data_IF_670050905118
#
_entry.id   IF_670050905118
#
_cell.length_a   1.000
_cell.length_b   1.000
_cell.length_c   1.000
_cell.angle_alpha   90.00
_cell.angle_beta   90.00
_cell.angle_gamma   90.00
#
_symmetry.space_group_name_H-M   'P 1'
#
loop_
_entity.id
_entity.type
_entity.pdbx_description
1 polymer ?
#
# COMPACT_ATOMS: atom_id res chain seq x y z
N UNK A 1 -12.72 69.89 8.04
CA UNK A 1 -11.93 68.36 8.61
C UNK A 1 -12.31 67.72 6.86
N UNK A 2 -11.04 67.56 6.46
CA UNK A 2 -11.12 66.63 4.42
C UNK A 2 -11.61 65.57 5.04
N UNK A 3 -12.36 65.16 4.14
CA UNK A 3 -12.79 63.63 3.99
C UNK A 3 -11.66 63.36 3.59
N UNK A 4 -10.99 62.01 3.96
CA UNK A 4 -10.14 60.80 3.61
C UNK A 4 -10.98 60.30 2.09
N UNK A 5 -10.47 60.46 1.54
CA UNK A 5 -10.66 59.80 0.09
C UNK A 5 -10.23 58.23 0.00
N UNK A 6 -10.93 57.34 0.32
CA UNK A 6 -10.64 55.80 0.04
C UNK A 6 -9.72 56.22 -1.15
N UNK A 7 -8.80 56.45 -1.28
CA UNK A 7 -7.49 55.80 -2.35
C UNK A 7 -7.53 54.61 -3.08
N UNK A 8 -8.00 53.40 -2.62
CA UNK A 8 -8.77 52.41 -3.12
C UNK A 8 -9.53 51.80 -3.50
N UNK A 9 -10.91 52.90 -3.47
CA UNK A 9 -12.14 52.83 -4.29
C UNK A 9 -11.70 53.81 -5.28
N UNK A 10 -10.99 54.39 -5.57
CA UNK A 10 -10.82 55.43 -6.81
C UNK A 10 -9.43 54.83 -7.86
N UNK A 11 -8.37 53.98 -7.08
CA UNK A 11 -8.31 52.85 -7.52
C UNK A 11 -8.83 51.83 -8.74
N UNK A 12 -9.76 51.44 -8.08
CA UNK A 12 -10.41 50.33 -8.19
C UNK A 12 -11.69 51.19 -9.64
N UNK A 13 -11.91 51.92 -9.48
CA UNK A 13 -12.65 52.89 -10.24
C UNK A 13 -11.59 53.37 -11.34
N UNK A 14 -10.49 53.72 -11.69
CA UNK A 14 -9.79 53.80 -12.28
C UNK A 14 -9.30 52.61 -13.25
N UNK A 15 -8.93 51.53 -12.71
CA UNK A 15 -8.88 50.12 -13.54
C UNK A 15 -9.67 49.93 -13.70
N UNK A 16 -11.10 49.98 -12.95
CA UNK A 16 -12.96 49.46 -14.29
C UNK A 16 -13.02 50.50 -15.74
N UNK A 17 -12.76 51.64 -15.03
CA UNK A 17 -12.89 53.02 -16.23
C UNK A 17 -11.83 52.35 -17.35
N UNK A 18 -10.13 52.11 -17.33
CA UNK A 18 -9.64 51.67 -18.26
C UNK A 18 -9.46 49.63 -19.09
N UNK A 19 -10.59 49.35 -18.74
CA UNK A 19 -10.96 48.17 -19.14
C UNK A 19 -10.08 47.17 -18.84
N UNK A 20 -8.78 47.32 -17.60
CA UNK A 20 -7.66 46.52 -17.27
C UNK A 20 -8.29 45.00 -16.36
N UNK A 21 -9.41 45.53 -16.05
CA UNK A 21 -10.29 44.03 -15.42
C UNK A 21 -10.56 43.18 -16.18
N UNK A 22 -11.10 43.86 -17.49
CA UNK A 22 -10.94 42.40 -18.53
C UNK A 22 -9.92 42.05 -19.61
N UNK A 23 -8.46 42.79 -19.38
CA UNK A 23 -7.59 42.12 -19.93
C UNK A 23 -7.10 41.46 -18.74
N UNK A 24 -7.43 41.32 -17.52
CA UNK A 24 -6.84 40.77 -16.49
C UNK A 24 -7.85 38.91 -16.81
N UNK A 25 -8.79 38.97 -17.00
CA UNK A 25 -9.52 38.12 -17.15
C UNK A 25 -9.34 37.51 -18.05
N UNK A 26 -9.51 38.24 -19.35
CA UNK A 26 -8.99 36.85 -20.62
C UNK A 26 -7.78 36.20 -20.82
N UNK A 27 -6.76 37.32 -19.78
CA UNK A 27 -5.06 37.02 -19.54
C UNK A 27 -5.13 35.61 -19.14
N UNK A 28 -5.63 35.44 -17.66
CA UNK A 28 -6.01 34.70 -16.87
C UNK A 28 -6.54 33.68 -17.75
N UNK A 29 -8.06 34.01 -18.28
CA UNK A 29 -8.51 32.39 -18.70
C UNK A 29 -7.69 31.87 -20.11
N UNK A 30 -6.91 32.57 -20.80
CA UNK A 30 -6.08 32.04 -21.95
C UNK A 30 -4.76 31.06 -21.37
N UNK A 31 -4.41 31.79 -20.21
CA UNK A 31 -3.03 31.69 -19.55
C UNK A 31 -3.95 29.76 -18.68
N UNK A 32 -4.64 30.40 -18.43
CA UNK A 32 -5.30 28.56 -17.83
C UNK A 32 -5.47 27.19 -19.10
N UNK A 33 -6.24 27.65 -20.03
CA UNK A 33 -6.13 26.89 -21.05
C UNK A 33 -4.61 25.84 -21.97
N UNK A 34 -3.86 27.50 -21.88
CA UNK A 34 -2.30 27.08 -22.22
C UNK A 34 -1.86 26.07 -21.13
N UNK A 35 -2.22 25.98 -19.79
CA UNK A 35 -0.90 25.42 -18.84
C UNK A 35 -2.08 23.61 -18.79
N UNK A 36 -3.37 24.01 -19.07
CA UNK A 36 -4.18 22.73 -19.25
C UNK A 36 -3.53 21.84 -20.44
N UNK A 37 -3.45 22.61 -21.74
CA UNK A 37 -3.20 21.88 -22.89
C UNK A 37 -1.64 21.35 -22.79
N UNK A 38 -0.48 22.13 -22.47
CA UNK A 38 0.73 21.74 -21.70
C UNK A 38 0.34 20.27 -20.96
N UNK A 39 -0.32 20.36 -19.89
CA UNK A 39 -0.40 19.75 -19.29
C UNK A 39 -0.30 18.14 -19.61
N UNK A 40 -1.93 18.19 -20.38
CA UNK A 40 -2.26 17.10 -21.03
C UNK A 40 -1.55 16.30 -22.39
N UNK A 41 -0.44 17.54 -22.93
CA UNK A 41 -0.01 16.48 -24.25
C UNK A 41 1.79 16.21 -23.45
N UNK A 42 1.77 16.66 -22.34
CA UNK A 42 3.53 16.60 -21.85
C UNK A 42 3.55 14.78 -21.66
N UNK A 43 3.08 13.76 -21.72
CA UNK A 43 3.08 12.53 -21.82
C UNK A 43 2.68 12.30 -22.92
N UNK A 44 1.42 12.14 -23.94
CA UNK A 44 1.39 11.59 -24.78
C UNK A 44 2.53 12.03 -26.27
N UNK A 45 3.20 13.05 -26.21
CA UNK A 45 4.00 13.45 -26.88
C UNK A 45 5.52 13.26 -26.34
N UNK A 46 5.30 13.04 -24.99
CA UNK A 46 6.95 12.86 -24.61
C UNK A 46 7.68 14.50 -24.29
N UNK A 47 7.16 15.00 -23.96
CA UNK A 47 7.70 16.21 -23.97
C UNK A 47 8.78 16.43 -22.74
N UNK A 48 9.79 17.46 -22.93
CA UNK A 48 10.42 17.24 -21.48
C UNK A 48 9.47 17.91 -20.25
N UNK A 49 9.73 17.43 -18.96
CA UNK A 49 8.83 17.74 -17.53
C UNK A 49 9.05 19.21 -17.57
N UNK A 50 10.11 19.72 -17.50
CA UNK A 50 10.47 21.28 -17.20
C UNK A 50 9.17 22.11 -17.87
N UNK A 51 8.65 22.08 -19.00
CA UNK A 51 8.02 22.64 -19.99
C UNK A 51 6.50 23.72 -19.56
N UNK A 52 6.02 22.80 -18.55
CA UNK A 52 5.13 23.10 -17.68
C UNK A 52 4.98 24.51 -16.33
N UNK A 53 6.46 24.22 -15.91
CA UNK A 53 7.26 25.15 -15.11
C UNK A 53 7.51 26.26 -15.76
N UNK A 54 8.20 26.11 -16.77
CA UNK A 54 8.70 27.41 -17.59
C UNK A 54 7.69 28.01 -17.93
N UNK A 55 6.51 27.38 -18.96
CA UNK A 55 5.48 27.96 -19.16
C UNK A 55 4.65 28.80 -18.12
N UNK A 56 4.65 28.57 -17.04
CA UNK A 56 4.15 29.06 -16.07
C UNK A 56 5.14 30.27 -15.54
N UNK A 57 6.42 30.29 -15.42
CA UNK A 57 6.98 31.20 -15.31
C UNK A 57 6.86 32.76 -16.73
N UNK A 58 7.03 32.29 -17.89
CA UNK A 58 6.68 33.38 -18.73
C UNK A 58 5.08 33.81 -18.88
N UNK A 59 4.26 32.81 -18.77
CA UNK A 59 3.17 33.05 -18.09
C UNK A 59 2.69 34.42 -17.12
N UNK A 60 3.42 34.24 -16.11
CA UNK A 60 3.77 34.94 -14.69
C UNK A 60 4.74 36.22 -14.90
N UNK A 61 5.44 35.70 -15.53
CA UNK A 61 6.10 37.31 -15.99
C UNK A 61 5.68 38.51 -17.04
N UNK A 62 5.02 37.69 -18.03
CA UNK A 62 3.97 38.50 -19.31
C UNK A 62 2.92 38.91 -18.37
N UNK A 63 2.53 38.78 -17.52
CA UNK A 63 1.02 38.74 -16.75
C UNK A 63 1.36 40.66 -16.09
N UNK A 64 2.53 40.79 -15.58
CA UNK A 64 2.75 42.28 -14.92
C UNK A 64 3.04 43.60 -16.27
N UNK A 65 3.57 42.46 -17.14
CA UNK A 65 3.69 43.42 -18.88
C UNK A 65 2.32 43.67 -19.28
N UNK A 66 1.25 42.66 -19.55
CA UNK A 66 -0.03 42.79 -20.20
C UNK A 66 -0.73 43.93 -19.38
N UNK A 67 -0.65 43.98 -17.83
CA UNK A 67 -1.11 44.74 -16.98
C UNK A 67 -1.04 46.09 -17.63
N UNK A 68 0.49 46.56 -17.17
CA UNK A 68 1.19 47.78 -17.90
C UNK A 68 0.78 48.08 -19.26
N UNK A 69 0.70 47.52 -20.29
CA UNK A 69 0.30 47.77 -21.38
C UNK A 69 -1.39 48.12 -21.59
N UNK A 70 -2.19 47.37 -20.58
CA UNK A 70 -3.19 47.93 -20.82
C UNK A 70 -3.53 48.95 -20.00
N UNK A 71 -2.60 49.24 -19.44
CA UNK A 71 -2.96 50.98 -18.10
C UNK A 71 -2.75 51.53 -19.25
N UNK A 72 -2.10 51.80 -19.99
CA UNK A 72 -0.82 52.48 -20.96
C UNK A 72 -1.95 53.10 -22.10
N UNK A 73 -2.60 51.50 -23.30
CA UNK A 73 -2.97 51.78 -24.30
C UNK A 73 -4.64 51.43 -24.23
N UNK A 74 -5.42 52.12 -24.56
CA UNK A 74 -6.85 51.65 -24.73
C UNK A 74 -6.81 51.26 -26.33
N UNK A 75 -7.62 49.78 -26.15
CA UNK A 75 -7.73 49.12 -27.77
C UNK A 75 -9.30 49.15 -27.72
N UNK A 76 -9.56 49.75 -28.78
CA UNK A 76 -10.56 50.80 -29.97
C UNK A 76 -10.79 49.82 -31.22
N UNK A 77 -12.01 49.77 -31.73
CA UNK A 77 -11.79 48.90 -33.09
C UNK A 77 -10.74 49.58 -34.42
N UNK A 78 -10.19 50.51 -33.88
CA UNK A 78 -9.64 51.40 -34.85
C UNK A 78 -7.87 51.72 -34.75
N UNK A 79 -7.52 51.31 -33.89
CA UNK A 79 -6.45 51.26 -34.22
C UNK A 79 -5.79 51.28 -32.31
N UNK A 80 -4.30 51.11 -32.65
CA UNK A 80 -3.61 51.94 -30.94
C UNK A 80 -3.23 53.00 -30.70
N UNK A 81 -4.18 53.70 -29.90
CA UNK A 81 -4.20 55.11 -29.42
C UNK A 81 -3.68 55.16 -28.17
N UNK A 82 -2.15 56.39 -27.74
CA UNK A 82 -1.93 56.68 -26.32
C UNK A 82 -3.29 57.81 -26.00
N UNK A 83 -3.18 56.92 -24.56
CA UNK A 83 -4.48 58.01 -24.12
C UNK A 83 -4.07 59.87 -23.70
N UNK A 84 -4.95 60.62 -24.08
CA UNK A 84 -5.08 61.88 -23.77
C UNK A 84 -5.67 61.82 -23.03
N UNK A 85 -5.43 62.62 -21.76
CA UNK A 85 -5.54 63.36 -20.59
C UNK A 85 -7.13 64.10 -20.69
N UNK A 86 -7.80 64.20 -19.65
CA UNK A 86 -9.38 64.44 -19.76
C UNK A 86 -9.76 65.54 -19.72
N UNK A 87 -10.44 65.48 -20.81
CA UNK A 87 -11.40 66.86 -20.99
C UNK A 87 -12.94 66.42 -20.78
N UNK A 88 -13.31 67.22 -19.97
CA UNK A 88 -14.82 67.21 -19.35
C UNK A 88 -15.84 66.74 -20.91
N UNK A 89 -16.67 65.23 -20.70
CA UNK A 89 -18.27 65.68 -21.34
C UNK A 89 -18.89 64.66 -20.59
N UNK A 90 -19.84 65.47 -19.86
CA UNK A 90 -20.80 64.90 -19.73
C UNK A 90 -21.96 64.53 -20.99
N UNK A 91 -22.35 62.70 -20.91
CA UNK A 91 -23.22 62.04 -21.85
C UNK A 91 -23.47 60.50 -21.31
N UNK A 92 -24.34 60.24 -20.95
CA UNK A 92 -24.77 58.55 -20.73
C UNK A 92 -25.67 57.97 -22.10
N UNK A 93 -24.54 57.23 -22.17
CA UNK A 93 -24.49 55.96 -22.92
C UNK A 93 -24.12 54.78 -22.75
N UNK A 94 -24.65 53.72 -22.28
CA UNK A 94 -24.50 52.69 -22.19
C UNK A 94 -23.90 51.88 -23.28
N UNK A 95 -22.87 51.87 -23.59
CA UNK A 95 -21.86 51.14 -24.54
C UNK A 95 -22.74 49.65 -24.67
N UNK A 96 -23.39 49.84 -25.68
CA UNK A 96 -23.64 48.21 -25.97
C UNK A 96 -22.23 47.55 -26.24
N UNK A 97 -22.16 46.48 -25.65
CA UNK A 97 -21.08 45.24 -25.85
C UNK A 97 -21.81 44.57 -26.75
N UNK A 98 -20.96 44.31 -28.07
CA UNK A 98 -21.50 43.69 -29.23
C UNK A 98 -21.98 41.91 -29.04
N UNK A 99 -22.93 41.59 -29.24
CA UNK A 99 -23.30 40.10 -29.09
C UNK A 99 -22.20 39.46 -29.37
N UNK A 100 -21.45 38.91 -30.09
CA UNK A 100 -20.15 38.33 -30.40
C UNK A 100 -19.15 38.30 -29.26
N UNK A 101 -19.14 38.77 -28.24
CA UNK A 101 -18.17 39.24 -27.28
C UNK A 101 -18.90 38.39 -25.74
N UNK A 102 -20.04 38.28 -26.04
CA UNK A 102 -21.02 37.25 -25.18
C UNK A 102 -20.70 36.10 -25.52
N UNK A 103 -20.82 35.59 -26.73
CA UNK A 103 -20.96 34.09 -27.23
C UNK A 103 -19.51 33.72 -26.77
N UNK A 104 -18.09 34.78 -26.95
CA UNK A 104 -17.04 34.07 -26.77
C UNK A 104 -16.86 34.21 -25.07
N UNK A 105 -17.35 34.87 -24.36
CA UNK A 105 -16.94 34.21 -22.66
C UNK A 105 -18.12 33.43 -22.11
N UNK A 106 -19.32 33.38 -23.23
CA UNK A 106 -20.24 31.45 -22.74
C UNK A 106 -19.34 30.74 -23.17
N UNK A 107 -18.85 30.77 -24.37
CA UNK A 107 -17.77 29.51 -24.94
C UNK A 107 -16.49 29.23 -24.19
N UNK A 108 -15.94 30.14 -23.80
CA UNK A 108 -14.98 29.58 -22.73
C UNK A 108 -15.06 29.25 -21.32
N UNK A 109 -16.26 29.74 -20.98
CA UNK A 109 -16.86 29.23 -19.89
C UNK A 109 -17.35 27.80 -19.84
N UNK A 110 -17.94 27.41 -20.83
CA UNK A 110 -18.34 26.02 -21.40
C UNK A 110 -17.29 25.34 -21.63
N UNK A 111 -16.30 25.44 -22.32
CA UNK A 111 -14.77 25.16 -22.81
C UNK A 111 -14.31 24.47 -21.01
N UNK A 112 -14.24 25.81 -20.96
CA UNK A 112 -13.52 25.86 -18.95
C UNK A 112 -14.74 24.71 -18.10
N UNK A 113 -15.57 24.70 -18.10
CA UNK A 113 -16.38 23.65 -17.18
C UNK A 113 -16.00 22.38 -17.85
N UNK A 114 -16.43 22.24 -19.31
CA UNK A 114 -15.99 21.16 -19.88
C UNK A 114 -14.52 20.37 -19.76
N UNK A 115 -13.64 20.96 -19.54
CA UNK A 115 -12.11 20.38 -19.55
C UNK A 115 -12.45 20.37 -17.84
N UNK A 116 -12.71 20.86 -16.63
CA UNK A 116 -12.91 20.87 -15.51
C UNK A 116 -13.36 19.41 -15.16
N UNK A 117 -14.79 19.11 -15.85
CA UNK A 117 -15.62 18.29 -15.36
C UNK A 117 -14.99 17.03 -16.52
N UNK A 118 -14.34 16.90 -17.04
CA UNK A 118 -13.41 16.11 -18.07
C UNK A 118 -11.89 15.47 -17.18
N UNK A 119 -11.75 16.72 -16.31
CA UNK A 119 -10.32 16.23 -15.37
C UNK A 119 -10.66 16.17 -14.12
N UNK A 120 -12.04 16.24 -13.17
CA UNK A 120 -12.41 15.68 -12.08
C UNK A 120 -13.07 14.47 -12.57
N UNK A 121 -13.72 14.26 -13.65
CA UNK A 121 -14.30 12.91 -14.18
C UNK A 121 -13.23 11.35 -14.63
N UNK A 122 -12.04 12.11 -15.15
CA UNK A 122 -10.89 10.95 -16.19
C UNK A 122 -9.76 10.83 -15.29
N UNK A 123 -9.84 10.15 -14.41
CA UNK A 123 -8.27 10.51 -13.58
C UNK A 123 -8.50 9.08 -12.07
N UNK A 124 -9.45 8.17 -11.76
CA UNK A 124 -9.00 7.68 -10.80
C UNK A 124 -9.25 6.14 -11.85
N UNK A 125 -8.64 5.42 -11.71
CA UNK A 125 -9.40 4.20 -12.43
C UNK A 125 -9.46 3.30 -11.58
N UNK A 126 -11.52 3.57 -10.72
CA UNK A 126 -12.24 2.75 -9.88
C UNK A 126 -11.33 1.10 -9.92
N UNK A 127 -11.18 0.93 -9.05
CA UNK A 127 -10.34 -0.56 -8.83
C UNK A 127 -11.58 -1.77 -8.67
N UNK A 128 -11.52 -2.42 -9.29
CA UNK A 128 -12.58 -3.25 -9.97
C UNK A 128 -12.34 -4.49 -9.57
N UNK A 129 -13.02 -5.85 -9.03
CA UNK A 129 -12.74 -7.11 -8.36
C UNK A 129 -12.06 -8.09 -9.58
N UNK A 130 -10.75 -8.54 -8.96
CA UNK A 130 -9.92 -8.41 -9.72
C UNK A 130 -8.93 -8.27 -10.78
N UNK A 131 -8.80 -6.85 -10.03
CA UNK A 131 -7.80 -5.60 -10.59
C UNK A 131 -6.72 -6.56 -10.11
N UNK A 132 -6.53 -6.79 -9.06
CA UNK A 132 -5.39 -7.18 -8.03
C UNK A 132 -5.63 -8.45 -7.62
N UNK A 133 -4.65 -9.84 -7.81
CA UNK A 133 -4.98 -11.13 -7.61
C UNK A 133 -3.22 -11.29 -7.10
N UNK A 134 -2.76 -10.56 -6.84
CA UNK A 134 -1.50 -11.07 -6.20
C UNK A 134 -1.08 -9.69 -5.69
N UNK A 135 -0.85 -10.39 -4.41
CA UNK A 135 0.32 -9.68 -3.10
C UNK A 135 1.71 -9.72 -2.43
N UNK A 136 2.35 -8.56 -2.70
CA UNK A 136 3.66 -8.54 -1.95
C UNK A 136 3.38 -8.10 -0.50
N UNK A 137 3.98 -8.97 0.03
CA UNK A 137 4.12 -8.26 1.71
C UNK A 137 5.88 -8.19 2.05
N UNK A 138 5.98 -6.91 2.09
CA UNK A 138 7.14 -6.42 1.58
C UNK A 138 7.90 -6.62 3.59
N UNK A 139 8.88 -6.39 3.22
CA UNK A 139 10.17 -6.66 4.78
C UNK A 139 9.62 -5.80 5.42
N UNK A 140 9.17 -5.99 6.76
CA UNK A 140 8.76 -4.89 7.57
C UNK A 140 9.75 -4.17 8.36
N UNK A 141 9.54 -2.67 8.12
CA UNK A 141 10.78 -1.64 8.34
C UNK A 141 10.88 -1.87 10.07
N UNK A 142 11.89 -1.62 10.65
CA UNK A 142 12.03 -1.63 12.24
C UNK A 142 12.48 -0.22 12.17
N UNK A 143 11.43 0.42 12.77
CA UNK A 143 11.87 2.15 13.27
C UNK A 143 11.67 2.26 14.88
N UNK A 144 12.09 0.90 15.46
CA UNK A 144 11.77 1.12 16.93
C UNK A 144 13.12 1.54 17.29
N UNK A 145 14.46 1.70 17.07
CA UNK A 145 15.82 2.30 16.97
C UNK A 145 16.54 1.17 17.60
N UNK A 146 15.65 0.21 18.05
CA UNK A 146 16.72 -1.29 18.94
C UNK A 146 16.24 -2.58 17.27
N UNK A 147 17.80 -3.09 17.15
CA UNK A 147 18.09 -3.91 15.98
C UNK A 147 18.32 -4.81 16.82
N UNK A 148 17.96 -5.22 17.98
CA UNK A 148 17.73 -6.37 18.82
C UNK A 148 16.52 -7.36 18.46
N UNK A 149 15.49 -5.82 18.56
CA UNK A 149 14.24 -6.56 17.73
C UNK A 149 13.92 -7.03 16.17
N UNK A 150 14.96 -7.08 15.16
CA UNK A 150 15.15 -7.56 13.96
C UNK A 150 14.44 -9.24 13.72
N UNK A 151 14.74 -10.06 14.50
CA UNK A 151 14.22 -11.18 14.40
C UNK A 151 12.87 -11.09 14.80
N UNK A 152 12.16 -10.59 15.88
CA UNK A 152 10.91 -10.21 16.38
C UNK A 152 9.85 -9.54 14.96
N UNK A 153 10.42 -8.52 14.05
CA UNK A 153 10.21 -7.71 13.50
C UNK A 153 9.96 -8.85 11.66
N UNK A 154 10.65 -9.89 11.52
CA UNK A 154 10.91 -10.80 10.76
C UNK A 154 9.99 -11.78 10.91
N UNK A 155 9.68 -12.30 12.52
CA UNK A 155 8.87 -12.84 12.88
C UNK A 155 7.30 -12.74 12.31
N UNK A 156 6.83 -11.55 12.49
CA UNK A 156 6.07 -10.73 12.33
C UNK A 156 5.43 -10.40 10.79
N UNK A 157 6.81 -10.12 10.03
CA UNK A 157 6.45 -10.49 8.69
C UNK A 157 5.65 -11.86 8.04
N UNK A 158 6.86 -12.81 8.52
CA UNK A 158 6.67 -14.30 8.65
C UNK A 158 5.33 -15.07 8.85
N UNK A 159 4.64 -14.25 9.64
CA UNK A 159 3.07 -14.53 10.53
C UNK A 159 2.00 -14.05 9.24
N UNK A 160 2.12 -12.83 9.44
CA UNK A 160 1.42 -12.46 8.06
C UNK A 160 1.38 -12.79 7.15
N UNK A 161 2.51 -13.14 6.28
CA UNK A 161 2.69 -13.97 4.79
C UNK A 161 1.46 -14.77 5.43
N UNK A 162 1.68 -15.93 6.10
CA UNK A 162 1.53 -17.14 6.53
C UNK A 162 -0.12 -17.17 6.61
N UNK A 163 -1.07 -15.60 7.37
CA UNK A 163 -2.14 -15.72 7.21
C UNK A 163 -2.68 -14.91 6.33
N UNK A 164 -2.46 -13.97 5.43
CA UNK A 164 -2.46 -14.13 4.29
C UNK A 164 -2.67 -14.94 3.06
N UNK A 165 -1.80 -15.68 3.31
CA UNK A 165 -1.58 -16.89 2.60
C UNK A 165 -2.61 -17.79 2.01
N UNK A 166 -3.42 -17.71 3.15
CA UNK A 166 -4.74 -18.78 4.03
C UNK A 166 -5.64 -18.35 2.80
N UNK A 167 -5.63 -17.11 2.10
CA UNK A 167 -6.41 -16.45 0.98
C UNK A 167 -6.47 -16.88 -0.36
N UNK A 168 -7.67 -18.36 -0.63
CA UNK A 168 -7.76 -18.84 -1.82
C UNK A 168 -7.75 -18.04 -3.22
N UNK A 169 -8.54 -16.45 -2.87
CA UNK A 169 -8.63 -15.61 -3.94
C UNK A 169 -7.44 -14.70 -4.09
N UNK A 170 -6.29 -14.86 -3.49
CA UNK A 170 -5.17 -13.53 -3.76
C UNK A 170 -4.08 -14.24 -3.55
N UNK A 171 -3.35 -14.70 -4.56
CA UNK A 171 -2.09 -14.65 -4.42
C UNK A 171 -0.56 -13.81 -3.75
N UNK A 172 -0.55 -14.63 -2.89
CA UNK A 172 0.72 -13.98 -2.25
C UNK A 172 2.24 -14.25 -2.38
N UNK A 173 3.14 -13.37 -2.26
CA UNK A 173 4.51 -13.85 -2.98
C UNK A 173 4.99 -14.15 -1.60
N UNK A 174 5.90 -14.93 -1.77
CA UNK A 174 6.98 -15.87 -0.67
C UNK A 174 7.57 -14.83 -0.08
N UNK A 175 7.80 -14.85 1.02
CA UNK A 175 8.67 -14.64 2.14
C UNK A 175 9.85 -14.13 2.04
N UNK A 176 10.90 -15.53 1.01
CA UNK A 176 12.07 -15.80 0.80
C UNK A 176 12.47 -14.73 -0.81
N UNK A 177 10.87 -14.68 -1.72
CA UNK A 177 11.14 -14.13 -3.00
C UNK A 177 11.18 -12.72 -2.35
N UNK A 178 10.31 -11.80 -1.22
CA UNK A 178 10.09 -10.69 -0.95
C UNK A 178 11.50 -10.03 0.07
N UNK A 179 11.86 -11.06 0.66
CA UNK A 179 13.22 -10.83 1.57
C UNK A 179 14.63 -10.50 0.26
N UNK A 180 14.66 -11.17 -0.58
CA UNK A 180 16.02 -10.80 -1.53
C UNK A 180 16.30 -9.06 -1.51
N UNK A 181 14.83 -8.89 -1.81
CA UNK A 181 15.05 -7.14 -2.23
C UNK A 181 14.78 -6.28 -1.24
N UNK A 182 15.11 -6.87 0.39
CA UNK A 182 15.63 -6.00 1.30
C UNK A 182 16.78 -5.00 1.21
N UNK A 183 16.79 -3.81 1.58
CA UNK A 183 17.93 -2.86 1.47
C UNK A 183 18.70 -2.96 -0.13
N UNK A 184 17.93 -2.97 -0.87
CA UNK A 184 18.29 -3.25 -2.68
C UNK A 184 18.17 -1.05 -2.92
N UNK A 185 17.13 -0.98 -2.22
CA UNK A 185 17.42 0.75 -2.96
C UNK A 185 15.65 0.64 -3.81
N UNK A 186 15.49 -0.36 -4.51
CA UNK A 186 14.26 -0.13 -6.15
C UNK A 186 13.11 0.30 -4.71
N UNK A 187 12.00 0.61 -6.10
CA UNK A 187 10.98 1.16 -5.51
C UNK A 187 9.96 -0.53 -5.26
N UNK A 188 8.52 0.25 -5.17
CA UNK A 188 8.04 -0.82 -4.57
C UNK A 188 7.33 -0.95 -6.43
N UNK A 189 6.98 -0.50 -7.45
CA UNK A 189 6.86 -0.82 -8.76
C UNK A 189 7.75 -1.51 -9.36
N UNK A 190 9.04 -1.18 -9.18
CA UNK A 190 9.60 -2.42 -9.65
C UNK A 190 10.14 -3.55 -8.88
N UNK A 191 9.93 -3.58 -8.00
CA UNK A 191 9.76 -4.55 -7.16
C UNK A 191 8.45 -5.86 -7.28
N UNK A 192 7.45 -4.91 -7.47
CA UNK A 192 6.23 -5.18 -7.93
C UNK A 192 6.57 -6.12 -8.60
N UNK A 193 6.76 -5.45 -9.97
CA UNK A 193 7.10 -6.17 -11.04
C UNK A 193 8.07 -7.17 -11.62
N UNK A 194 8.93 -7.18 -10.48
CA UNK A 194 10.09 -8.51 -10.54
C UNK A 194 9.69 -9.39 -10.34
N UNK A 195 8.69 -9.36 -8.75
CA UNK A 195 7.43 -10.28 -8.78
C UNK A 195 6.12 -11.06 -9.45
N UNK A 196 5.82 -10.17 -9.93
CA UNK A 196 4.39 -10.56 -10.84
C UNK A 196 3.42 -10.44 -9.87
N UNK A 197 3.64 -9.43 -8.93
CA UNK A 197 2.88 -8.70 -7.94
C UNK A 197 2.02 -7.55 -8.63
N UNK A 198 0.68 -7.44 -8.09
CA UNK A 198 -0.52 -6.42 -8.23
C UNK A 198 -0.34 -5.72 -7.40
N UNK A 199 -0.57 -5.63 -6.32
CA UNK A 199 -0.21 -4.61 -4.92
C UNK A 199 1.19 -4.73 -4.03
N UNK A 200 1.40 -4.39 -3.65
CA UNK A 200 2.45 -4.48 -2.25
C UNK A 200 1.86 -4.46 -1.03
N UNK A 201 2.36 -4.41 0.39
CA UNK A 201 1.97 -3.91 1.21
C UNK A 201 3.18 -3.57 1.89
N UNK A 202 3.32 -2.16 2.19
CA UNK A 202 4.34 -2.05 3.45
C UNK A 202 3.71 -1.82 4.52
N UNK A 203 5.04 -2.01 5.47
CA UNK A 203 4.61 -2.32 6.80
C UNK A 203 5.81 -1.72 7.60
N UNK A 204 5.58 -0.76 8.67
CA UNK A 204 6.66 -0.20 9.38
C UNK A 204 6.01 -0.41 10.91
N UNK A 205 7.19 -1.00 11.93
CA UNK A 205 7.39 -0.95 12.91
C UNK A 205 7.79 0.15 13.35
N UNK A 206 7.16 0.65 14.91
CA UNK A 206 7.27 1.90 15.26
C UNK A 206 8.00 1.95 16.48
N UNK A 207 7.01 0.98 17.34
CA UNK A 207 7.29 0.30 18.78
C UNK A 207 7.17 -0.36 19.12
N UNK A 208 7.70 -1.26 20.05
CA UNK A 208 7.73 -2.93 19.84
C UNK A 208 8.05 -2.88 21.65
N UNK A 209 6.88 -3.24 22.09
CA UNK A 209 7.24 -4.09 23.60
C UNK A 209 5.94 -4.69 24.42
N UNK A 210 5.68 -3.77 25.56
CA UNK A 210 3.76 -4.63 25.72
C UNK A 210 2.78 -4.01 24.63
N UNK A 211 3.23 -2.85 23.90
CA UNK A 211 2.55 -2.97 22.89
C UNK A 211 2.94 -2.07 21.37
N UNK A 212 2.46 -2.61 20.57
CA UNK A 212 3.01 -2.51 19.01
C UNK A 212 2.06 -1.45 18.43
N UNK A 213 2.94 -0.84 17.89
CA UNK A 213 2.32 0.20 17.10
C UNK A 213 3.41 -0.08 15.48
N UNK A 214 2.25 -0.09 14.60
CA UNK A 214 2.71 -0.05 13.37
C UNK A 214 1.80 0.23 11.96
N UNK A 215 2.11 0.93 11.17
CA UNK A 215 1.55 1.16 10.12
C UNK A 215 1.78 0.32 9.01
N UNK A 216 0.69 0.05 8.05
CA UNK A 216 0.33 -0.46 6.94
C UNK A 216 -0.07 0.68 5.61
N UNK A 217 0.78 -0.10 4.80
CA UNK A 217 0.48 0.90 3.44
C UNK A 217 0.39 -0.29 2.31
N UNK A 218 -0.90 -0.16 1.75
CA UNK A 218 -1.55 -0.69 0.39
C UNK A 218 -1.11 -0.27 -0.42
N UNK A 219 -0.42 -0.51 -1.74
CA UNK A 219 -0.13 0.32 -2.41
C UNK A 219 -0.82 -0.70 -4.11
N UNK A 220 -1.30 0.02 -4.91
CA UNK A 220 -1.61 -0.71 -5.91
C UNK A 220 -0.32 -0.55 -7.09
N UNK A 221 0.07 -1.57 -7.64
CA UNK A 221 1.07 -1.36 -8.92
C UNK A 221 0.35 -1.45 -10.30
N UNK A 222 -0.97 -1.71 -10.43
CA UNK A 222 -1.66 -1.86 -11.74
C UNK A 222 -1.56 -0.76 -12.06
N UNK A 223 -0.88 -0.27 -13.23
CA UNK A 223 -0.89 1.06 -13.77
C UNK A 223 0.17 2.12 -13.01
N UNK A 224 -0.12 3.03 -12.97
CA UNK A 224 0.45 3.92 -11.62
C UNK A 224 0.45 3.86 -10.16
N UNK A 225 1.32 4.01 -9.84
CA UNK A 225 1.36 3.79 -8.62
C UNK A 225 0.03 4.43 -7.16
N UNK A 226 -0.92 3.72 -6.65
CA UNK A 226 -1.96 4.36 -6.24
C UNK A 226 -1.74 3.89 -4.84
N UNK A 227 -1.38 4.05 -3.90
CA UNK A 227 -2.08 4.47 -2.23
C UNK A 227 -3.67 3.87 -2.35
N UNK A 228 -4.11 2.93 -1.96
CA UNK A 228 -5.25 2.05 -1.57
C UNK A 228 -5.57 2.15 -0.67
N UNK A 229 -4.60 2.17 0.67
CA UNK A 229 -5.17 2.48 2.14
C UNK A 229 -3.65 2.18 3.02
N UNK A 230 -4.32 3.17 4.12
CA UNK A 230 -3.13 3.18 5.24
C UNK A 230 -3.78 3.21 6.35
N UNK A 231 -3.25 2.21 7.50
CA UNK A 231 -3.73 2.79 8.75
C UNK A 231 -2.57 2.53 9.86
N UNK A 232 -2.69 3.09 11.03
CA UNK A 232 -1.84 3.15 12.12
C UNK A 232 -3.03 1.95 13.03
N UNK A 233 -1.87 1.64 13.76
CA UNK A 233 -2.57 0.73 15.10
C UNK A 233 -1.15 0.93 16.00
N UNK A 234 -1.98 0.94 17.14
CA UNK A 234 -1.85 0.29 18.45
C UNK A 234 -2.20 -0.48 19.12
N UNK A 235 -1.41 -1.84 19.51
CA UNK A 235 -2.17 -2.83 19.48
C UNK A 235 -1.40 -3.44 20.70
N UNK A 236 -2.07 -4.17 22.04
CA UNK A 236 -1.72 -4.63 23.11
C UNK A 236 -0.94 -6.13 22.05
N UNK A 237 0.28 -6.47 22.69
CA UNK A 237 1.25 -7.69 22.25
C UNK A 237 0.19 -9.12 22.26
N UNK A 238 -0.38 -9.08 23.09
CA UNK A 238 -1.77 -10.20 23.30
C UNK A 238 -2.61 -10.50 22.38
N UNK A 239 -3.08 -9.32 22.18
CA UNK A 239 -3.67 -9.27 20.97
C UNK A 239 -3.18 -9.42 19.43
N UNK A 240 -2.16 -9.29 19.02
CA UNK A 240 -1.50 -9.19 17.86
C UNK A 240 -2.41 -10.11 16.72
N UNK A 241 -2.67 -11.49 17.03
CA UNK A 241 -3.25 -12.58 16.73
C UNK A 241 -4.52 -12.08 16.29
N UNK A 242 -5.00 -11.30 16.88
CA UNK A 242 -6.35 -10.83 16.10
C UNK A 242 -6.03 -9.41 15.21
N UNK A 243 -4.92 -8.87 15.62
CA UNK A 243 -4.74 -7.65 14.38
C UNK A 243 -4.42 -7.98 13.16
N UNK A 244 -3.47 -9.30 13.48
CA UNK A 244 -3.48 -9.84 12.19
C UNK A 244 -4.44 -10.33 10.89
N UNK A 245 -5.79 -10.88 11.95
CA UNK A 245 -6.99 -11.28 11.56
C UNK A 245 -7.95 -9.89 10.98
N UNK A 246 -7.67 -8.98 11.66
CA UNK A 246 -8.38 -7.51 10.97
C UNK A 246 -7.56 -7.16 9.91
N UNK A 247 -6.34 -7.27 10.19
CA UNK A 247 -5.81 -6.63 8.62
C UNK A 247 -5.55 -7.54 7.48
N UNK A 248 -5.49 -8.98 7.84
CA UNK A 248 -6.39 -9.63 6.86
C UNK A 248 -7.78 -9.41 5.79
N UNK A 249 -9.16 -8.80 6.73
CA UNK A 249 -10.19 -8.70 6.61
C UNK A 249 -9.92 -7.68 5.83
N UNK A 250 -9.13 -6.26 6.11
CA UNK A 250 -9.61 -5.42 5.84
C UNK A 250 -8.64 -5.12 4.52
N UNK A 251 -7.58 -5.86 4.13
CA UNK A 251 -6.49 -6.13 3.16
C UNK A 251 -7.33 -6.77 1.89
N UNK A 252 -8.25 -7.90 2.60
CA UNK A 252 -8.92 -8.40 1.27
C UNK A 252 -10.11 -8.15 0.87
N UNK A 253 -10.88 -6.76 1.76
CA UNK A 253 -11.65 -5.80 1.42
C UNK A 253 -11.67 -4.70 0.32
N UNK A 254 -10.14 -4.44 0.79
CA UNK A 254 -9.74 -3.51 -0.03
C UNK A 254 -9.35 -3.66 -1.44
N UNK A 255 -8.96 -4.79 -1.67
CA UNK A 255 -8.02 -5.15 -2.94
C UNK A 255 -9.27 -6.26 -3.49
N UNK A 256 -10.71 -5.79 -2.85
CA UNK A 256 -12.05 -6.72 -3.64
C UNK A 256 -12.32 -8.43 -3.38
N UNK A 257 -11.19 -9.22 -2.79
CA UNK A 257 -11.03 -10.88 -2.95
C UNK A 257 -12.37 -10.75 -2.02
N UNK A 258 -13.29 -11.91 -2.57
CA UNK A 258 -13.87 -12.65 -1.81
C UNK A 258 -13.69 -13.67 -0.84
N UNK A 259 -14.02 -13.50 0.87
CA UNK A 259 -13.36 -14.58 1.26
C UNK A 259 -14.73 -15.61 1.31
N UNK A 260 -14.27 -16.44 1.38
CA UNK A 260 -15.41 -17.96 1.72
C UNK A 260 -15.75 -17.84 2.97
N UNK A 261 -16.59 -18.83 3.19
CA UNK A 261 -16.91 -18.98 4.71
C UNK A 261 -16.51 -19.89 5.64
N UNK A 262 -15.46 -20.47 5.34
CA UNK A 262 -14.37 -21.02 5.74
C UNK A 262 -13.32 -19.97 6.43
N UNK A 263 -12.77 -18.82 5.23
CA UNK A 263 -11.69 -17.97 5.62
C UNK A 263 -12.61 -16.81 6.44
N UNK A 264 -13.82 -16.55 6.55
CA UNK A 264 -14.64 -15.94 7.44
C UNK A 264 -14.11 -16.39 9.03
N UNK A 265 -15.17 -17.90 9.13
CA UNK A 265 -15.25 -18.40 10.09
C UNK A 265 -13.44 -18.39 10.87
N UNK A 266 -12.66 -18.60 10.09
CA UNK A 266 -11.22 -18.40 10.70
C UNK A 266 -10.83 -16.90 10.79
N UNK A 267 -11.14 -16.03 10.57
CA UNK A 267 -10.67 -14.66 10.46
C UNK A 267 -11.37 -13.98 11.77
N UNK A 268 -12.70 -14.23 12.07
CA UNK A 268 -13.63 -14.33 13.06
C UNK A 268 -13.38 -14.99 14.43
N UNK A 269 -12.29 -15.76 14.46
CA UNK A 269 -11.84 -16.52 15.87
C UNK A 269 -10.87 -15.71 16.34
N UNK A 270 -11.40 -15.03 17.84
CA UNK A 270 -10.02 -14.38 18.91
C UNK A 270 -9.42 -15.42 19.16
N UNK A 271 -8.21 -14.83 19.24
CA UNK A 271 -7.15 -15.68 19.98
C UNK A 271 -5.94 -14.69 20.70
N UNK A 272 -5.79 -15.00 22.06
CA UNK A 272 -5.07 -14.13 22.89
C UNK A 272 -4.13 -15.47 23.02
N UNK A 273 -2.46 -14.74 23.15
CA UNK A 273 -1.34 -15.30 23.48
C UNK A 273 -0.88 -14.44 24.57
N UNK A 274 -0.30 -15.19 25.51
CA UNK A 274 0.80 -14.77 26.78
C UNK A 274 1.83 -13.99 25.94
N UNK A 275 2.19 -13.00 26.33
CA UNK A 275 3.00 -11.95 25.38
C UNK A 275 4.48 -12.11 25.39
N UNK A 276 4.68 -12.63 26.67
CA UNK A 276 6.32 -13.63 26.84
C UNK A 276 6.50 -14.71 26.23
N UNK A 277 5.02 -15.44 26.14
CA UNK A 277 5.06 -17.25 25.39
C UNK A 277 4.88 -16.79 23.43
N UNK A 278 4.40 -15.25 23.41
CA UNK A 278 4.74 -15.02 21.98
C UNK A 278 6.70 -14.62 21.51
N UNK A 279 6.60 -13.81 22.37
CA UNK A 279 7.89 -13.47 22.27
C UNK A 279 9.00 -14.79 22.60
N UNK A 280 8.74 -15.34 23.10
CA UNK A 280 9.84 -16.81 22.61
C UNK A 280 9.57 -17.82 21.90
N UNK A 281 8.35 -17.48 21.69
CA UNK A 281 7.79 -18.48 19.88
C UNK A 281 8.64 -18.08 18.63
N UNK A 282 8.07 -16.56 18.54
CA UNK A 282 9.32 -15.91 17.69
C UNK A 282 10.83 -16.08 17.88
N UNK A 283 11.07 -16.38 18.69
CA UNK A 283 13.17 -16.33 18.64
C UNK A 283 12.73 -17.64 18.40
N UNK A 284 12.50 -18.78 18.71
CA UNK A 284 12.21 -20.32 18.58
C UNK A 284 12.30 -20.31 17.14
N UNK A 285 11.36 -20.09 16.38
CA UNK A 285 11.02 -19.77 15.12
C UNK A 285 11.90 -19.43 14.17
N UNK A 286 12.64 -18.41 14.89
CA UNK A 286 13.99 -18.05 13.92
C UNK A 286 14.74 -18.55 13.96
N UNK A 287 15.50 -18.88 15.14
CA UNK A 287 16.43 -20.14 15.74
C UNK A 287 16.65 -21.51 14.43
N UNK A 288 15.07 -22.00 14.87
CA UNK A 288 15.30 -23.54 14.09
C UNK A 288 15.69 -23.39 12.63
N UNK A 289 15.78 -21.93 11.81
CA UNK A 289 16.27 -22.22 10.44
C UNK A 289 17.91 -22.28 10.26
N UNK A 290 18.62 -22.58 11.10
CA UNK A 290 19.81 -22.59 11.24
C UNK A 290 19.74 -24.14 12.09
N UNK A 291 20.50 -25.00 11.35
CA UNK A 291 20.81 -26.03 12.20
C UNK A 291 21.51 -26.20 12.94
N UNK A 292 22.36 -24.96 13.14
CA UNK A 292 23.47 -25.43 14.30
C UNK A 292 22.81 -24.79 15.79
N UNK A 293 21.67 -24.28 15.59
CA UNK A 293 20.91 -23.38 16.40
C UNK A 293 19.81 -24.31 17.43
N UNK A 294 19.60 -25.54 16.64
CA UNK A 294 18.35 -26.70 17.18
C UNK A 294 17.94 -26.79 18.80
N UNK A 295 19.04 -26.53 19.59
CA UNK A 295 18.89 -26.88 20.69
C UNK A 295 18.48 -25.71 21.45
N UNK A 296 18.79 -23.93 20.90
CA UNK A 296 18.61 -22.74 21.34
C UNK A 296 17.37 -23.03 21.08
N UNK A 297 16.65 -22.80 20.21
CA UNK A 297 15.36 -23.17 19.68
C UNK A 297 14.37 -23.81 20.23
N UNK A 298 14.51 -24.98 20.46
CA UNK A 298 13.55 -25.80 21.54
C UNK A 298 13.79 -25.74 23.10
N UNK A 299 14.63 -24.62 23.63
CA UNK A 299 15.08 -23.71 25.04
C UNK A 299 13.70 -22.74 24.62
N UNK A 300 13.55 -21.91 23.78
CA UNK A 300 13.01 -21.00 23.64
C UNK A 300 11.50 -21.31 23.12
N UNK A 301 10.69 -22.76 22.77
CA UNK A 301 9.69 -23.18 22.09
C UNK A 301 9.29 -24.02 23.35
N UNK A 302 10.02 -24.13 24.28
CA UNK A 302 9.87 -24.81 25.65
C UNK A 302 9.23 -23.72 26.75
N UNK A 303 9.90 -22.36 26.86
CA UNK A 303 9.50 -21.46 27.77
C UNK A 303 8.32 -20.79 27.12
N UNK A 304 7.90 -20.93 25.96
CA UNK A 304 6.75 -20.49 25.05
C UNK A 304 6.08 -21.32 25.92
N UNK A 305 5.94 -22.56 25.59
CA UNK A 305 4.93 -23.65 26.58
C UNK A 305 4.52 -23.57 27.85
N UNK A 306 5.93 -23.20 28.59
CA UNK A 306 5.59 -22.73 29.73
C UNK A 306 5.07 -21.71 30.24
N UNK A 307 5.16 -20.91 29.71
CA UNK A 307 4.18 -19.48 29.40
C UNK A 307 2.57 -19.15 28.87
N UNK A 308 2.65 -20.35 28.01
CA UNK A 308 1.17 -20.20 27.60
C UNK A 308 1.13 -21.85 26.90
N UNK A 309 1.11 -23.08 27.90
CA UNK A 309 1.04 -24.36 27.98
C UNK A 309 -0.44 -25.01 27.04
N UNK A 310 -1.41 -24.18 26.90
CA UNK A 310 -2.61 -24.15 25.81
C UNK A 310 -2.39 -23.90 24.82
N UNK A 311 -0.98 -22.72 24.48
CA UNK A 311 -1.31 -22.50 23.01
C UNK A 311 -0.43 -23.34 21.89
N UNK A 312 -1.35 -23.96 20.65
CA UNK A 312 -0.22 -25.12 19.93
C UNK A 312 0.38 -24.57 19.07
N UNK A 313 1.04 -23.52 18.73
CA UNK A 313 2.26 -23.52 17.77
C UNK A 313 3.50 -23.47 18.62
N UNK A 314 3.83 -23.80 19.77
CA UNK A 314 5.36 -23.92 19.74
C UNK A 314 5.31 -25.01 20.16
N UNK A 315 4.35 -26.10 20.32
CA UNK A 315 4.04 -27.38 20.23
C UNK A 315 4.55 -27.79 19.26
N UNK A 316 3.50 -27.79 17.99
CA UNK A 316 4.52 -27.85 16.06
C UNK A 316 5.61 -27.67 16.28
N UNK A 317 6.32 -26.19 16.77
CA UNK A 317 7.15 -26.18 16.31
C UNK A 317 8.62 -26.70 16.75
N UNK A 318 8.70 -27.52 18.20
CA UNK A 318 9.26 -28.17 18.85
C UNK A 318 9.12 -29.67 17.33
N UNK A 319 7.56 -29.83 16.99
CA UNK A 319 8.10 -31.11 15.99
C UNK A 319 8.76 -30.57 14.93
N UNK A 320 8.31 -29.83 14.47
CA UNK A 320 9.15 -28.95 13.50
C UNK A 320 11.13 -29.37 13.92
N UNK A 321 11.21 -28.82 15.19
CA UNK A 321 13.07 -29.18 15.32
C UNK A 321 12.88 -30.25 14.94
N UNK A 322 12.52 -31.18 15.46
CA UNK A 322 12.57 -32.43 15.74
C UNK A 322 12.45 -33.43 14.05
N UNK A 323 11.65 -32.72 13.19
CA UNK A 323 11.70 -33.47 11.55
C UNK A 323 13.38 -32.67 11.20
N UNK A 324 13.63 -31.23 11.82
CA UNK A 324 14.85 -31.13 10.91
C UNK A 324 15.90 -31.87 11.45
N UNK A 325 15.92 -32.01 12.39
CA UNK A 325 16.79 -33.26 13.36
C UNK A 325 17.17 -34.57 12.52
N UNK A 326 15.80 -35.32 11.96
CA UNK A 326 15.70 -36.85 11.65
C UNK A 326 15.92 -36.21 10.13
N UNK A 327 15.40 -35.38 9.36
CA UNK A 327 16.22 -35.03 8.21
C UNK A 327 17.70 -34.86 7.87
N UNK A 328 18.29 -34.04 8.68
CA UNK A 328 19.54 -33.92 9.04
C UNK A 328 21.03 -34.91 9.55
N UNK A 329 20.00 -36.15 9.93
CA UNK A 329 20.83 -37.65 10.76
C UNK A 329 21.18 -37.11 11.97
N UNK A 330 21.04 -35.88 12.65
CA UNK A 330 21.13 -35.57 14.09
C UNK A 330 20.74 -36.65 15.08
N UNK A 331 19.59 -37.58 15.26
CA UNK A 331 19.09 -38.19 15.81
C UNK A 331 18.78 -39.56 15.52
N UNK A 332 18.45 -40.84 16.41
CA UNK A 332 18.08 -41.84 16.17
C UNK A 332 16.53 -41.61 15.66
N UNK A 333 16.68 -42.02 14.23
CA UNK A 333 15.01 -42.50 13.94
C UNK A 333 13.97 -42.30 14.84
N UNK A 334 14.16 -43.49 15.23
CA UNK A 334 13.12 -43.89 16.95
C UNK A 334 12.64 -43.20 17.54
N UNK A 335 13.63 -42.22 18.37
CA UNK A 335 13.63 -41.28 19.12
C UNK A 335 12.98 -39.58 18.47
N UNK A 336 13.63 -39.37 17.21
CA UNK A 336 13.03 -38.48 16.40
C UNK A 336 11.74 -38.46 16.10
N UNK A 337 11.25 -39.83 15.27
CA UNK A 337 10.14 -40.52 15.24
C UNK A 337 8.91 -39.79 16.28
N UNK A 338 9.28 -40.48 17.57
CA UNK A 338 8.07 -40.40 18.97
C UNK A 338 8.04 -39.23 19.16
N UNK A 339 9.12 -38.54 18.93
CA UNK A 339 9.20 -37.14 19.88
C UNK A 339 8.34 -35.87 18.77
N UNK A 340 8.61 -36.50 17.62
CA UNK A 340 7.45 -35.44 15.97
C UNK A 340 6.07 -36.15 16.50
N UNK A 341 5.80 -37.05 17.00
CA UNK A 341 4.51 -37.81 16.96
C UNK A 341 3.78 -36.57 18.22
N UNK A 342 4.56 -36.84 19.53
CA UNK A 342 4.29 -36.24 20.24
C UNK A 342 3.63 -35.01 20.24
N UNK A 343 4.71 -34.26 20.33
CA UNK A 343 4.23 -32.89 19.75
C UNK A 343 3.44 -32.22 18.61
N UNK A 344 3.33 -32.71 17.59
CA UNK A 344 2.14 -32.80 16.61
C UNK A 344 1.22 -33.06 17.32
N UNK A 345 0.72 -34.34 17.81
CA UNK A 345 -0.47 -34.89 18.49
C UNK A 345 -1.06 -33.85 19.73
N UNK A 346 -0.45 -32.86 20.33
CA UNK A 346 -0.39 -32.52 21.66
C UNK A 346 -0.50 -30.75 21.04
N UNK A 347 -0.63 -30.69 20.02
CA UNK A 347 -0.60 -29.21 19.26
C UNK A 347 -1.95 -29.70 18.73
N UNK A 348 -2.40 -30.37 18.44
CA UNK A 348 -3.82 -31.08 17.82
C UNK A 348 -4.92 -31.16 18.94
N UNK A 349 -4.24 -31.71 20.02
CA UNK A 349 -5.63 -31.81 21.19
C UNK A 349 -5.75 -30.60 21.59
N UNK A 350 -4.74 -29.34 21.63
CA UNK A 350 -4.75 -28.24 21.95
C UNK A 350 -5.88 -26.97 21.00
N UNK A 351 -5.39 -27.33 19.51
CA UNK A 351 -6.33 -26.66 18.75
C UNK A 351 -6.38 -27.84 17.59
N UNK A 352 -7.89 -28.59 17.49
CA UNK A 352 -8.28 -29.56 16.63
C UNK A 352 -8.41 -28.94 15.11
N UNK A 353 -8.61 -27.42 14.82
CA UNK A 353 -8.46 -26.97 13.70
C UNK A 353 -6.90 -26.49 13.65
N UNK A 354 -6.22 -26.80 13.79
CA UNK A 354 -3.85 -27.00 13.93
C UNK A 354 -3.88 -27.09 12.75
N UNK A 355 -4.01 -25.93 11.30
CA UNK A 355 -3.53 -26.19 10.37
C UNK A 355 -1.82 -26.59 9.83
N UNK A 356 -1.14 -26.47 10.78
CA UNK A 356 0.19 -26.38 10.44
C UNK A 356 0.54 -28.38 11.15
N UNK A 357 -0.47 -28.26 11.24
CA UNK A 357 -0.68 -30.49 11.28
C UNK A 357 -0.65 -31.17 10.41
N UNK A 358 -1.27 -30.75 8.91
CA UNK A 358 -1.15 -31.45 7.70
C UNK A 358 -0.31 -30.98 7.32
N UNK A 359 0.82 -29.72 7.26
CA UNK A 359 2.71 -29.80 6.64
C UNK A 359 3.08 -30.75 7.40
N UNK A 360 3.24 -30.83 8.70
CA UNK A 360 4.18 -31.76 9.26
C UNK A 360 4.24 -33.42 9.61
N UNK A 361 2.40 -33.61 9.24
CA UNK A 361 2.63 -34.55 9.44
C UNK A 361 2.48 -35.48 7.47
N UNK A 362 2.65 -34.58 6.55
CA UNK A 362 2.78 -34.74 5.68
C UNK A 362 4.64 -34.92 5.15
N UNK A 363 5.34 -34.41 5.95
CA UNK A 363 6.44 -34.55 5.99
C UNK A 363 6.89 -36.06 6.84
N UNK A 364 6.32 -35.91 7.76
CA UNK A 364 6.61 -37.26 8.87
C UNK A 364 6.16 -38.53 8.33
N UNK A 365 4.74 -38.20 7.34
CA UNK A 365 4.27 -39.90 6.78
C UNK A 365 5.22 -40.10 5.37
N UNK A 366 5.83 -39.27 4.87
CA UNK A 366 6.65 -39.42 3.93
C UNK A 366 8.18 -39.47 3.77
N UNK A 367 8.70 -39.07 4.81
CA UNK A 367 10.05 -39.41 4.88
C UNK A 367 10.44 -39.96 6.26
N UNK A 368 9.54 -40.24 7.58
CA UNK A 368 9.93 -41.32 8.17
C UNK A 368 9.17 -42.45 8.44
N UNK A 369 7.96 -42.82 8.13
CA UNK A 369 7.27 -43.73 8.57
C UNK A 369 6.85 -44.74 7.35
N UNK A 370 7.28 -44.04 6.20
CA UNK A 370 7.31 -45.03 4.98
C UNK A 370 5.55 -44.62 4.41
N UNK A 371 4.78 -43.85 4.61
CA UNK A 371 3.79 -43.33 4.35
C UNK A 371 3.34 -43.00 3.07
N UNK A 372 3.61 -43.24 2.02
CA UNK A 372 3.39 -42.15 0.82
C UNK A 372 1.56 -41.81 0.44
N UNK A 373 1.00 -42.54 0.82
CA UNK A 373 -0.56 -42.06 0.29
C UNK A 373 -1.03 -41.20 1.52
N UNK A 374 -0.31 -41.47 3.21
CA UNK A 374 -1.23 -40.66 4.05
C UNK A 374 -0.07 -39.55 3.94
N UNK A 375 1.10 -39.64 3.78
CA UNK A 375 1.81 -38.19 2.84
C UNK A 375 1.23 -36.90 1.86
N UNK A 376 1.11 -37.68 0.84
CA UNK A 376 0.48 -37.16 -0.32
C UNK A 376 -0.60 -36.34 0.26
N UNK A 377 -1.81 -37.33 0.99
CA UNK A 377 -3.28 -36.90 1.47
C UNK A 377 -2.92 -35.68 2.13
N UNK A 378 -1.75 -35.49 3.15
CA UNK A 378 -1.63 -34.26 4.09
C UNK A 378 -1.21 -33.23 4.16
N UNK A 379 -0.22 -33.67 2.78
CA UNK A 379 0.52 -32.31 1.71
C UNK A 379 -0.51 -31.50 0.65
N UNK A 380 -1.79 -32.43 0.53
CA UNK A 380 -2.62 -31.83 -0.62
C UNK A 380 -3.60 -31.35 0.14
N UNK A 381 -4.42 -31.30 1.54
CA UNK A 381 -4.81 -30.44 2.52
C UNK A 381 -4.14 -29.28 3.22
N UNK A 382 -2.76 -29.53 3.27
CA UNK A 382 -1.79 -28.36 3.65
C UNK A 382 -2.00 -27.18 2.41
N UNK A 383 -1.90 -27.79 1.18
CA UNK A 383 -2.18 -26.74 0.23
C UNK A 383 -3.31 -26.30 -0.24
N UNK A 384 -4.15 -26.96 0.01
CA UNK A 384 -6.06 -26.71 -0.21
C UNK A 384 -6.30 -25.56 1.34
N UNK A 385 -5.61 -25.41 2.20
CA UNK A 385 -5.20 -24.24 3.44
C UNK A 385 -5.16 -23.69 3.46
N UNK A 386 -3.66 -23.48 2.94
CA UNK A 386 -2.91 -22.55 2.45
C UNK A 386 -1.92 -22.52 1.01
N UNK A 387 -3.19 -22.19 0.00
CA UNK A 387 -2.73 -22.18 -1.39
C UNK A 387 -1.54 -21.46 -1.88
N UNK A 388 -0.86 -20.51 -1.18
CA UNK A 388 0.24 -19.44 -1.38
C UNK A 388 1.96 -20.18 -0.20
N UNK A 389 1.47 -21.32 0.74
CA UNK A 389 2.47 -21.59 1.22
C UNK A 389 3.56 -22.52 0.48
N UNK A 390 4.48 -21.77 0.35
CA UNK A 390 5.44 -22.47 -1.32
C UNK A 390 6.25 -23.65 -0.59
N UNK A 391 6.33 -24.08 1.04
CA UNK A 391 7.01 -25.22 1.64
C UNK A 391 6.38 -26.48 1.45
N UNK A 392 5.00 -26.30 1.51
CA UNK A 392 3.79 -27.50 0.87
C UNK A 392 3.74 -27.44 -0.45
N UNK A 393 3.74 -26.80 -1.23
CA UNK A 393 4.42 -27.44 -2.64
C UNK A 393 5.51 -27.76 -2.72
N UNK A 394 6.43 -27.51 -2.60
CA UNK A 394 7.87 -28.23 -2.77
C UNK A 394 8.03 -29.54 -2.38
N UNK A 395 7.66 -30.19 -0.83
CA UNK A 395 7.50 -30.86 -0.17
C UNK A 395 6.59 -31.61 -1.26
N UNK A 396 5.67 -31.29 -1.68
CA UNK A 396 4.44 -31.99 -2.29
C UNK A 396 5.35 -32.73 -3.71
N UNK A 397 5.91 -31.65 -4.55
CA UNK A 397 6.46 -32.45 -5.57
C UNK A 397 7.79 -33.13 -5.44
N UNK A 398 8.72 -32.93 -4.13
CA UNK A 398 9.56 -34.08 -4.42
C UNK A 398 8.91 -34.93 -3.70
N UNK A 399 7.63 -35.26 -3.22
CA UNK A 399 7.11 -36.52 -2.94
C UNK A 399 6.51 -37.50 -4.53
N UNK A 400 6.45 -36.09 -5.24
CA UNK A 400 5.60 -37.05 -6.71
C UNK A 400 7.27 -37.32 -8.01
N UNK A 401 8.74 -37.06 -7.22
CA UNK A 401 9.43 -36.98 -7.85
C UNK A 401 9.96 -38.77 -7.73
#
# INVERSE_FOLDING_TARGET
MPQRQNKIAHFWQELKRRRVVHVITVYASASFVLIELVNNLTEPLNLPDKLATILVVVLAAGFPLAVILAWIYDLTPEGIEKTKAAVESEGTEKAKVPNAWRIATYVSFVVIVGLVTLNIVGGSKQLRAGDIQSLVILPFDNFTGDDQLDFFVSGMHASLIGDMGQLGGLQVKSRTSSNAFKNMGMTIPEIASELGADAALETAVMCLGDTICLQFRLVSTTGDEEQLWVADYREEKSQILNLYNRITKQIAEEVMVELSGNEKRRLDKMQTVDKEAYDAYLRGYELWKNPGKLDEAIEYLNLAIKKDPDWAPPYAGIAQVWIIRLQFGIVEPSVGRQMVHEYINRAVELDPDFRGFYFLSGIISTWTDWNWEEGEKNFLKAIAINPNDVMSRIYYAHLLM
#
